data_IF_941303034858
#
_entry.id   IF_941303034858
#
_cell.length_a   1.000
_cell.length_b   1.000
_cell.length_c   1.000
_cell.angle_alpha   90.00
_cell.angle_beta   90.00
_cell.angle_gamma   90.00
#
_symmetry.space_group_name_H-M   'P 1'
#
loop_
_entity.id
_entity.type
_entity.pdbx_description
1 polymer ?
#
# COMPACT_ATOMS: atom_id res chain seq x y z
N UNK A 1 -19.75 -27.01 3.35
CA UNK A 1 -19.13 -27.86 3.57
C UNK A 1 -17.63 -28.01 4.20
N UNK A 2 -17.37 -27.85 5.46
CA UNK A 2 -16.04 -27.71 6.26
C UNK A 2 -14.74 -28.92 5.52
N UNK A 3 -13.94 -28.06 4.40
CA UNK A 3 -13.06 -28.11 3.72
C UNK A 3 -11.62 -29.36 4.47
N UNK A 4 -11.99 -29.06 5.68
CA UNK A 4 -10.66 -29.42 6.83
C UNK A 4 -10.52 -30.92 7.17
N UNK A 5 -9.22 -30.91 6.82
CA UNK A 5 -9.00 -32.43 6.86
C UNK A 5 -8.94 -32.88 8.43
N UNK A 6 -9.08 -34.53 8.98
CA UNK A 6 -9.09 -34.85 10.51
C UNK A 6 -7.44 -34.26 10.56
N UNK A 7 -6.40 -33.90 10.13
CA UNK A 7 -4.78 -33.35 10.27
C UNK A 7 -5.01 -32.00 10.69
N UNK A 8 -6.03 -31.27 9.92
CA UNK A 8 -6.25 -30.40 10.12
C UNK A 8 -6.66 -29.63 11.29
N UNK A 9 -7.79 -30.56 11.99
CA UNK A 9 -8.42 -30.55 13.31
C UNK A 9 -8.04 -30.65 14.47
N UNK A 10 -6.51 -31.44 14.45
CA UNK A 10 -5.47 -32.08 15.30
C UNK A 10 -4.37 -30.55 14.97
N UNK A 11 -4.02 -30.28 14.41
CA UNK A 11 -3.49 -28.73 14.54
C UNK A 11 -4.07 -27.39 14.80
N UNK A 12 -5.44 -27.28 14.39
CA UNK A 12 -5.86 -26.49 15.02
C UNK A 12 -6.44 -26.52 16.70
N UNK A 13 -6.43 -27.75 17.10
CA UNK A 13 -6.49 -28.34 18.48
C UNK A 13 -5.25 -28.21 19.29
N UNK A 14 -4.26 -28.35 18.77
CA UNK A 14 -2.94 -28.06 19.26
C UNK A 14 -2.52 -26.65 19.65
N UNK A 15 -2.73 -25.89 18.54
CA UNK A 15 -2.85 -24.34 18.89
C UNK A 15 -3.99 -23.48 19.51
N UNK A 16 -4.95 -23.99 19.47
CA UNK A 16 -5.91 -23.17 20.42
C UNK A 16 -6.79 -22.33 19.55
N UNK A 17 -7.24 -22.99 18.85
CA UNK A 17 -8.03 -22.35 16.93
C UNK A 17 -9.41 -22.93 16.77
N UNK A 18 -9.81 -22.33 16.13
CA UNK A 18 -11.35 -22.91 15.42
C UNK A 18 -11.21 -22.82 13.93
N UNK A 19 -12.00 -23.65 13.06
CA UNK A 19 -12.15 -23.57 12.17
C UNK A 19 -12.18 -22.28 11.52
N UNK A 20 -13.54 -21.63 12.01
CA UNK A 20 -14.39 -20.83 11.79
C UNK A 20 -12.77 -19.28 11.74
N UNK A 21 -12.43 -19.33 13.03
CA UNK A 21 -11.30 -18.72 13.48
C UNK A 21 -10.29 -18.49 11.91
N UNK A 22 -10.11 -19.54 11.34
CA UNK A 22 -9.16 -19.46 10.57
C UNK A 22 -9.06 -19.48 9.48
N UNK A 23 -10.99 -19.80 8.97
CA UNK A 23 -11.16 -19.40 7.57
C UNK A 23 -11.50 -17.95 7.69
N UNK A 24 -12.25 -17.17 9.00
CA UNK A 24 -12.06 -15.62 8.76
C UNK A 24 -10.82 -14.85 8.50
N UNK A 25 -9.55 -15.65 9.47
CA UNK A 25 -8.16 -14.82 9.13
C UNK A 25 -7.60 -15.26 7.89
N UNK A 26 -7.96 -16.66 6.66
CA UNK A 26 -7.38 -16.66 5.59
C UNK A 26 -7.97 -15.56 4.49
N UNK A 27 -9.67 -15.70 4.75
CA UNK A 27 -10.27 -14.43 3.96
C UNK A 27 -9.76 -12.96 4.20
N UNK A 28 -9.61 -12.90 5.12
CA UNK A 28 -8.99 -11.39 5.38
C UNK A 28 -7.71 -11.23 5.13
N UNK A 29 -6.85 -12.55 4.93
CA UNK A 29 -5.52 -12.50 4.14
C UNK A 29 -5.45 -12.51 2.92
N UNK A 30 -6.46 -13.09 2.16
CA UNK A 30 -6.59 -13.47 0.96
C UNK A 30 -7.48 -11.82 0.79
N UNK A 31 -8.02 -10.87 1.10
CA UNK A 31 -8.58 -9.72 1.07
C UNK A 31 -7.84 -8.74 0.53
N UNK A 32 -7.88 -7.98 -0.81
CA UNK A 32 -7.01 -6.58 -1.58
C UNK A 32 -7.28 -5.88 -1.16
N UNK A 33 -8.88 -6.09 -0.23
CA UNK A 33 -9.27 -4.08 0.04
C UNK A 33 -9.52 -4.41 1.88
N UNK A 34 -9.39 -5.65 2.60
CA UNK A 34 -9.11 -5.51 4.00
C UNK A 34 -7.70 -5.01 4.46
N UNK A 35 -7.79 -4.12 5.41
CA UNK A 35 -6.68 -3.98 6.20
C UNK A 35 -6.21 -5.14 7.24
N UNK A 36 -5.35 -5.57 6.82
CA UNK A 36 -5.06 -6.91 7.24
C UNK A 36 -3.98 -6.95 8.92
N UNK A 37 -3.76 -5.15 9.05
CA UNK A 37 -3.32 -4.79 10.59
C UNK A 37 -1.71 -5.18 10.59
N UNK A 38 -0.99 -6.45 9.91
CA UNK A 38 0.24 -6.34 9.90
C UNK A 38 1.26 -5.79 8.93
N UNK A 39 0.82 -5.32 8.09
CA UNK A 39 1.38 -3.88 7.50
C UNK A 39 0.54 -2.94 7.88
N UNK A 40 1.67 -1.58 7.89
CA UNK A 40 0.97 0.31 8.17
C UNK A 40 0.36 -0.28 6.55
N UNK A 41 -0.45 1.12 6.22
CA UNK A 41 -1.23 0.48 4.90
C UNK A 41 -0.26 0.82 3.74
N UNK A 42 -0.41 -0.22 3.20
CA UNK A 42 0.28 -1.08 2.06
C UNK A 42 -0.53 -0.39 0.61
N UNK A 43 -0.29 0.38 0.17
CA UNK A 43 -0.73 1.42 -1.05
C UNK A 43 -0.26 0.27 -2.17
N UNK A 44 -0.97 -0.37 -2.89
CA UNK A 44 -0.62 -1.07 -4.13
C UNK A 44 -1.11 -0.11 -5.36
N UNK A 45 -0.15 -0.02 -6.30
CA UNK A 45 0.32 1.21 -6.54
C UNK A 45 0.94 2.43 -6.54
N UNK A 46 0.86 3.51 -7.60
CA UNK A 46 1.04 4.95 -7.26
C UNK A 46 -0.02 5.83 -6.60
N UNK A 47 0.05 5.78 -4.82
CA UNK A 47 -1.22 6.26 -3.71
C UNK A 47 -1.03 7.45 -3.86
N UNK A 48 -0.81 8.38 -5.11
CA UNK A 48 -1.07 9.61 -5.13
C UNK A 48 -1.59 9.73 -7.06
N UNK A 49 -2.38 8.42 -8.04
CA UNK A 49 -2.72 8.69 -8.72
C UNK A 49 -4.45 9.09 -8.28
N UNK A 50 -4.88 10.19 -8.26
CA UNK A 50 -6.24 10.50 -8.01
C UNK A 50 -7.14 9.59 -8.36
N UNK A 51 -8.28 9.54 -8.16
CA UNK A 51 -9.81 8.38 -8.65
C UNK A 51 -9.52 8.31 -9.77
N UNK A 52 -9.86 7.25 -10.46
CA UNK A 52 -9.24 6.76 -11.53
C UNK A 52 -10.16 7.85 -13.07
N UNK A 53 -11.41 9.15 -12.50
CA UNK A 53 -12.05 9.26 -12.76
C UNK A 53 -11.49 11.54 -13.26
N UNK A 54 -10.76 11.48 -11.69
CA UNK A 54 -10.21 12.80 -11.53
C UNK A 54 -9.22 13.52 -12.69
N UNK A 55 -9.86 14.57 -13.47
CA UNK A 55 -8.66 15.35 -14.82
C UNK A 55 -7.85 15.59 -14.05
N UNK A 56 -6.53 15.23 -14.31
CA UNK A 56 -5.45 15.83 -14.79
C UNK A 56 -5.09 16.80 -15.37
N UNK A 57 -4.84 17.70 -14.55
CA UNK A 57 -4.35 19.22 -15.33
C UNK A 57 -2.35 19.68 -14.95
N UNK A 58 -2.00 20.10 -15.82
CA UNK A 58 -0.41 19.99 -15.96
C UNK A 58 -0.31 21.57 -15.47
N UNK A 59 0.90 21.76 -14.71
CA UNK A 59 1.46 23.10 -13.95
C UNK A 59 3.18 23.24 -14.30
N UNK A 60 3.29 24.08 -14.54
CA UNK A 60 4.81 24.56 -15.15
C UNK A 60 5.20 25.52 -14.33
N UNK A 61 6.40 25.26 -13.60
CA UNK A 61 7.12 25.98 -12.42
C UNK A 61 8.53 26.34 -12.99
N UNK A 62 8.87 27.90 -13.06
CA UNK A 62 10.19 27.54 -13.22
C UNK A 62 10.68 27.89 -11.78
N UNK A 63 12.08 27.02 -11.70
CA UNK A 63 12.71 27.33 -10.46
C UNK A 63 14.62 27.59 -10.45
N UNK A 64 15.43 27.59 -9.95
CA UNK A 64 16.84 27.80 -9.89
C UNK A 64 17.13 26.19 -10.31
N UNK A 65 18.08 26.29 -11.22
CA UNK A 65 18.83 24.67 -11.64
C UNK A 65 19.36 23.91 -10.45
N UNK A 66 20.34 24.79 -9.44
CA UNK A 66 20.25 24.00 -8.20
C UNK A 66 19.57 24.07 -7.01
N UNK A 67 18.52 24.24 -7.34
CA UNK A 67 17.26 23.51 -6.33
C UNK A 67 16.12 22.63 -7.26
N UNK A 68 16.39 22.47 -8.53
CA UNK A 68 16.37 20.97 -9.67
C UNK A 68 16.83 20.49 -9.14
N UNK A 69 18.15 20.21 -9.09
CA UNK A 69 18.48 19.20 -8.55
C UNK A 69 18.80 18.74 -7.45
N UNK A 70 19.00 19.43 -6.24
CA UNK A 70 18.39 19.01 -4.82
C UNK A 70 17.28 18.18 -4.72
N UNK A 71 16.05 18.58 -5.47
CA UNK A 71 15.11 18.06 -5.62
C UNK A 71 14.73 16.45 -6.14
N UNK A 72 15.68 16.61 -7.22
CA UNK A 72 16.17 15.24 -7.93
C UNK A 72 17.08 14.32 -7.20
N UNK A 73 17.92 14.46 -6.60
CA UNK A 73 18.83 13.69 -5.75
C UNK A 73 17.79 13.15 -4.32
N UNK A 74 16.78 14.47 -4.13
CA UNK A 74 15.89 14.21 -3.24
C UNK A 74 15.14 12.57 -3.21
N UNK A 75 14.48 13.08 -4.09
CA UNK A 75 13.34 11.92 -4.73
C UNK A 75 14.24 10.54 -4.90
N UNK A 76 15.61 10.28 -5.85
CA UNK A 76 16.11 9.73 -5.48
C UNK A 76 16.44 9.33 -3.93
N UNK A 77 17.03 9.34 -3.31
CA UNK A 77 16.92 9.20 -1.46
C UNK A 77 15.80 8.09 -1.11
N UNK A 78 14.34 8.75 -1.78
CA UNK A 78 13.34 8.27 -1.20
C UNK A 78 12.84 7.19 -2.25
N UNK A 79 13.64 6.75 -3.28
CA UNK A 79 13.10 5.99 -4.25
C UNK A 79 11.83 6.23 -5.36
N UNK A 80 11.93 7.15 -5.12
CA UNK A 80 10.14 7.53 -5.90
C UNK A 80 10.77 8.76 -7.18
N UNK A 81 9.87 8.85 -7.93
CA UNK A 81 10.04 9.47 -9.27
C UNK A 81 10.29 11.79 -8.69
N UNK A 82 10.63 12.10 -9.32
CA UNK A 82 11.22 13.64 -9.31
C UNK A 82 9.68 14.37 -9.18
N UNK A 83 8.73 13.78 -10.26
CA UNK A 83 7.60 14.29 -9.87
C UNK A 83 6.27 14.02 -9.00
N UNK A 84 6.54 12.98 -8.76
CA UNK A 84 5.91 12.60 -7.28
C UNK A 84 6.56 13.41 -6.34
N UNK A 85 7.77 13.25 -5.83
CA UNK A 85 8.60 13.98 -4.64
C UNK A 85 8.06 15.46 -5.07
N UNK A 86 7.90 16.28 -5.92
CA UNK A 86 7.39 17.90 -5.90
C UNK A 86 6.15 17.47 -5.94
N UNK A 87 4.55 16.92 -6.11
CA UNK A 87 3.70 16.54 -5.72
C UNK A 87 3.22 16.67 -4.48
N UNK A 88 4.10 15.22 -3.39
CA UNK A 88 3.98 15.32 -2.34
C UNK A 88 4.54 16.74 -1.44
N UNK A 89 5.58 17.48 -2.21
CA UNK A 89 5.70 18.52 -1.55
C UNK A 89 5.37 19.65 -1.94
N UNK A 90 4.31 20.22 -2.72
CA UNK A 90 3.61 20.60 -2.88
C UNK A 90 1.81 20.37 -1.98
N UNK A 91 1.29 19.08 -2.07
CA UNK A 91 0.52 18.49 -1.18
C UNK A 91 0.63 19.19 0.17
N UNK A 92 1.89 18.61 0.78
CA UNK A 92 1.90 19.17 1.93
C UNK A 92 2.25 20.47 2.57
N UNK A 93 1.90 21.22 1.21
CA UNK A 93 2.49 22.99 2.09
C UNK A 93 1.07 23.71 2.09
#
# INVERSE_FOLDING_TARGET
MSDFSERDRQLLRRFGMTEEQVEADAERMESETADHGITGPVYHGLHMMPDHGERMVSVTVKMPASQLERITASAKRYHISRSEYMRRRLADA
#
